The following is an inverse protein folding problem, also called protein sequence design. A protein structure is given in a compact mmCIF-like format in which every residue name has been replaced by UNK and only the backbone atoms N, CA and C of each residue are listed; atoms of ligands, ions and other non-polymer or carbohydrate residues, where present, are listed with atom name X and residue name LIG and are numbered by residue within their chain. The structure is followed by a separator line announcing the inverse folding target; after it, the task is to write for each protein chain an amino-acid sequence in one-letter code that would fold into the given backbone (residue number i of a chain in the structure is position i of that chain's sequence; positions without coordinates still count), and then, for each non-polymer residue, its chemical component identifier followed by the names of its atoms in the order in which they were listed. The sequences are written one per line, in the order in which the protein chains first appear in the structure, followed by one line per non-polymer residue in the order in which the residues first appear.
data_IF_892976915365
#
_entry.id   IF_892976915365
#
_cell.length_a   1.000
_cell.length_b   1.000
_cell.length_c   1.000
_cell.angle_alpha   90.00
_cell.angle_beta   90.00
_cell.angle_gamma   90.00
#
_symmetry.space_group_name_H-M   'P 1'
#
loop_
_entity.id
_entity.type
_entity.pdbx_description
1 polymer ?
#
# COMPACT_ATOMS: atom_id res chain seq x y z
N UNK A 1 -4.49 1.56 -12.88
CA UNK A 1 -4.81 0.64 -11.23
C UNK A 1 -5.67 -0.59 -11.93
N UNK A 2 -4.89 -1.75 -11.93
CA UNK A 2 -5.28 -2.73 -12.17
C UNK A 2 -6.91 -3.05 -11.68
N UNK A 3 -7.42 -3.67 -12.50
CA UNK A 3 -9.09 -4.14 -12.46
C UNK A 3 -9.39 -4.96 -12.68
N UNK A 4 -10.46 -6.04 -12.86
CA UNK A 4 -11.23 -6.47 -12.54
C UNK A 4 -11.35 -7.01 -13.65
N UNK A 5 -11.32 -7.95 -15.14
CA UNK A 5 -11.73 -8.67 -16.18
C UNK A 5 -12.83 -9.40 -16.10
N UNK A 6 -13.62 -10.10 -16.58
CA UNK A 6 -14.83 -10.85 -16.68
C UNK A 6 -14.26 -12.48 -17.23
N UNK A 7 -13.28 -12.67 -17.94
CA UNK A 7 -13.13 -13.37 -18.66
C UNK A 7 -11.62 -14.27 -18.25
N UNK A 8 -11.19 -14.18 -17.25
CA UNK A 8 -10.06 -14.06 -16.67
C UNK A 8 -9.75 -14.70 -14.62
N UNK A 9 -9.00 -15.74 -14.36
CA UNK A 9 -9.33 -15.44 -12.84
C UNK A 9 -8.02 -14.71 -12.21
N UNK A 10 -7.37 -14.12 -13.17
CA UNK A 10 -6.62 -13.41 -12.45
C UNK A 10 -5.59 -12.41 -13.35
N UNK A 11 -5.95 -11.25 -12.16
CA UNK A 11 -5.65 -9.61 -13.30
C UNK A 11 -4.89 -9.06 -13.04
N UNK A 12 -3.95 -8.77 -13.83
CA UNK A 12 -2.68 -7.72 -13.67
C UNK A 12 -2.03 -7.01 -14.65
N UNK A 13 -2.78 -7.17 -15.78
CA UNK A 13 -2.76 -6.39 -16.76
C UNK A 13 -4.04 -4.52 -16.60
N UNK A 14 -3.23 -3.59 -16.59
CA UNK A 14 -4.14 -2.81 -17.00
C UNK A 14 -3.78 -1.81 -18.24
N UNK A 15 -4.72 -1.44 -19.08
CA UNK A 15 -4.82 -0.42 -20.37
C UNK A 15 -5.03 1.07 -19.52
N UNK A 16 -3.89 2.33 -19.28
CA UNK A 16 -4.50 3.26 -19.11
C UNK A 16 -4.59 4.35 -19.89
N UNK A 17 -5.30 5.49 -19.94
CA UNK A 17 -4.76 6.85 -21.19
C UNK A 17 -3.40 7.04 -21.19
N UNK A 18 -3.56 7.51 -22.70
CA UNK A 18 -2.03 8.03 -23.33
C UNK A 18 -1.75 9.24 -22.01
N UNK A 19 -0.53 8.70 -21.97
CA UNK A 19 0.28 10.20 -21.05
C UNK A 19 0.00 10.15 -19.37
N UNK A 20 -1.16 9.10 -19.08
CA UNK A 20 -1.33 8.98 -17.18
C UNK A 20 -0.16 7.86 -16.84
N UNK A 21 0.74 7.65 -17.40
CA UNK A 21 1.72 6.76 -16.83
C UNK A 21 3.21 7.30 -17.62
N UNK A 22 3.72 8.12 -16.48
CA UNK A 22 5.20 7.98 -17.16
C UNK A 22 5.92 6.84 -17.26
N UNK A 23 5.63 5.62 -16.83
CA UNK A 23 6.04 4.31 -16.92
C UNK A 23 5.24 2.99 -16.81
N UNK A 24 4.79 2.17 -17.50
CA UNK A 24 3.64 1.37 -17.83
C UNK A 24 4.26 0.40 -16.47
N UNK A 25 5.09 0.19 -16.20
CA UNK A 25 5.38 -0.98 -15.32
C UNK A 25 5.45 -0.02 -13.54
N UNK A 26 5.17 0.90 -13.38
CA UNK A 26 5.16 1.12 -12.32
C UNK A 26 3.44 1.58 -11.69
N UNK A 27 2.93 1.67 -10.22
CA UNK A 27 1.64 2.27 -9.67
C UNK A 27 2.31 3.35 -10.24
N UNK A 28 0.30 3.92 -10.48
CA UNK A 28 -0.85 3.17 -10.47
C UNK A 28 -0.36 2.10 -11.76
N UNK A 29 0.65 2.03 -12.74
CA UNK A 29 -0.29 1.80 -14.17
C UNK A 29 0.38 -0.11 -14.09
N UNK A 30 0.87 -0.52 -13.57
CA UNK A 30 1.18 -1.84 -13.27
C UNK A 30 1.37 -2.43 -11.71
N UNK A 31 1.40 -3.42 -11.31
CA UNK A 31 1.21 -3.65 -9.91
C UNK A 31 0.62 -2.89 -8.96
N UNK A 32 -0.39 -2.77 -9.04
CA UNK A 32 -0.95 -1.40 -8.08
C UNK A 32 -2.07 -2.15 -7.75
N UNK A 33 -2.84 -2.57 -6.68
CA UNK A 33 -3.92 -2.99 -5.70
C UNK A 33 -4.12 -2.04 -4.71
N UNK A 34 -5.56 -1.27 -4.76
CA UNK A 34 -5.78 -1.01 -3.43
C UNK A 34 -5.92 -2.02 -2.45
N UNK A 35 -5.08 -2.11 -1.35
CA UNK A 35 -5.50 -2.47 -0.30
C UNK A 35 -6.61 -2.91 0.33
N UNK A 36 -7.54 -3.60 0.01
CA UNK A 36 -8.72 -3.99 1.02
C UNK A 36 -8.31 -5.65 1.40
N UNK A 37 -8.20 -6.67 1.08
CA UNK A 37 -8.01 -7.66 1.38
C UNK A 37 -6.87 -9.07 0.67
N UNK A 38 -5.85 -8.12 1.28
CA UNK A 38 -4.43 -8.72 0.41
C UNK A 38 -4.42 -10.19 0.80
N UNK A 39 -3.60 -11.56 -0.33
CA UNK A 39 -3.24 -12.85 0.12
C UNK A 39 -1.70 -12.39 -0.38
N UNK A 40 -0.62 -13.19 0.53
CA UNK A 40 0.52 -12.87 0.13
C UNK A 40 1.53 -14.24 0.00
N UNK A 41 1.84 -14.44 -0.86
CA UNK A 41 3.06 -15.99 -0.96
C UNK A 41 3.52 -15.76 0.69
N UNK A 42 4.03 -17.07 0.62
CA UNK A 42 4.67 -17.57 2.34
C UNK A 42 6.07 -16.15 2.20
N UNK A 43 6.53 -15.91 1.05
CA UNK A 43 7.79 -15.05 1.05
C UNK A 43 7.66 -13.73 1.13
N UNK A 44 6.60 -13.25 0.58
CA UNK A 44 6.26 -11.84 0.54
C UNK A 44 5.74 -11.91 1.65
N UNK A 45 4.88 -12.54 2.67
CA UNK A 45 4.18 -12.30 3.96
C UNK A 45 5.27 -11.55 4.58
N UNK A 46 6.73 -12.56 4.54
CA UNK A 46 7.43 -11.98 5.53
C UNK A 46 7.76 -10.72 5.18
N UNK A 47 8.36 -10.03 4.25
CA UNK A 47 8.31 -9.39 4.04
C UNK A 47 7.44 -8.15 4.40
N UNK A 48 6.22 -7.88 4.40
CA UNK A 48 5.49 -7.48 4.10
C UNK A 48 4.87 -6.91 5.97
N UNK A 49 5.18 -8.38 6.36
CA UNK A 49 4.81 -8.46 7.68
C UNK A 49 5.81 -7.56 8.78
N UNK A 50 7.21 -7.15 8.02
CA UNK A 50 7.87 -6.13 8.77
C UNK A 50 7.68 -4.81 8.48
N UNK A 51 6.78 -4.67 7.19
CA UNK A 51 6.29 -3.11 7.12
C UNK A 51 5.53 -3.07 8.32
N UNK A 52 3.99 -4.05 8.10
CA UNK A 52 3.39 -3.58 9.10
C UNK A 52 3.62 -3.77 10.57
N UNK A 53 3.88 -2.41 11.22
CA UNK A 53 4.14 -2.68 12.86
C UNK A 53 3.57 -1.82 13.36
N UNK A 54 2.45 -0.94 12.58
CA UNK A 54 1.50 -0.37 13.81
C UNK A 54 0.00 -0.78 13.40
N UNK A 55 -0.99 0.02 13.95
CA UNK A 55 -2.35 -0.59 14.03
C UNK A 55 -3.01 -0.19 12.52
N UNK A 56 -2.06 0.11 11.83
CA UNK A 56 -2.55 0.84 10.24
C UNK A 56 -3.79 1.36 10.51
N UNK A 57 -4.23 2.05 11.17
CA UNK A 57 -5.77 2.72 11.77
C UNK A 57 -6.37 3.45 9.81
N UNK A 58 -5.05 3.51 9.02
CA UNK A 58 -5.57 3.98 7.91
C UNK A 58 -4.11 3.49 6.91
N UNK A 59 -4.69 2.32 6.09
CA UNK A 59 -3.46 1.55 5.05
C UNK A 59 -3.65 2.33 3.66
N UNK A 60 -3.95 3.38 3.42
CA UNK A 60 -4.20 4.67 2.27
C UNK A 60 -2.69 4.36 2.04
N UNK A 61 -1.97 4.25 1.19
CA UNK A 61 -0.54 4.74 0.58
C UNK A 61 0.39 3.32 1.06
N UNK A 62 0.21 2.28 1.40
CA UNK A 62 0.74 1.03 2.01
C UNK A 62 0.86 -0.20 0.75
N UNK A 63 0.08 0.25 -0.10
CA UNK A 63 0.06 -0.57 -1.19
C UNK A 63 1.27 -0.18 -1.86
N UNK A 64 1.53 0.96 -2.10
CA UNK A 64 2.80 1.56 -3.08
C UNK A 64 3.63 1.25 -2.45
N UNK A 65 4.24 0.58 -1.18
CA UNK A 65 5.04 -0.05 -0.37
C UNK A 65 5.47 -1.55 -1.31
N UNK A 66 4.05 -2.37 -0.78
CA UNK A 66 4.41 -3.74 -0.96
C UNK A 66 5.13 -4.11 -2.27
N UNK A 67 5.03 -3.49 -3.37
CA UNK A 67 6.06 -3.62 -4.41
C UNK A 67 7.66 -4.27 -4.09
N UNK A 68 8.01 -3.74 -2.99
CA UNK A 68 9.15 -3.87 -2.39
C UNK A 68 10.00 -5.34 -1.72
N UNK A 69 8.65 -6.22 -1.73
CA UNK A 69 8.72 -7.35 -1.05
C UNK A 69 8.56 -8.66 -2.39
N UNK A 70 8.61 -8.01 -3.83
CA UNK A 70 8.50 -8.73 -4.66
C UNK A 70 9.27 -8.53 -5.93
N UNK A 71 9.76 -9.24 -6.55
CA UNK A 71 10.68 -8.93 -7.56
C UNK A 71 10.49 -9.65 -9.22
N UNK A 72 10.21 -9.39 -10.11
CA UNK A 72 9.35 -8.26 -10.59
C UNK A 72 7.91 -7.69 -10.36
N UNK A 73 7.53 -6.46 -9.08
CA UNK A 73 6.25 -6.32 -9.07
C UNK A 73 5.45 -6.55 -10.02
N UNK A 74 5.70 -6.30 -10.91
CA UNK A 74 4.62 -5.82 -11.95
C UNK A 74 3.59 -7.37 -12.98
N UNK A 75 5.03 -7.86 -12.45
CA UNK A 75 4.41 -9.81 -13.02
C UNK A 75 3.80 -10.43 -11.61
N UNK A 76 3.97 -10.15 -10.72
CA UNK A 76 3.46 -10.99 -9.09
C UNK A 76 2.76 -10.21 -8.65
N UNK A 77 2.04 -8.80 -8.26
CA UNK A 77 1.15 -7.97 -8.47
C UNK A 77 -0.13 -7.82 -8.95
N UNK A 78 -1.38 -8.85 -8.32
CA UNK A 78 -2.59 -8.48 -9.53
C UNK A 78 -3.79 -8.93 -8.72
N UNK A 79 -5.23 -8.76 -8.88
CA UNK A 79 -6.26 -9.21 -8.38
C UNK A 79 -6.87 -10.81 -8.68
N UNK A 80 -7.06 -11.53 -7.62
CA UNK A 80 -7.78 -12.36 -8.25
C UNK A 80 -9.22 -12.46 -7.94
N UNK A 81 -10.24 -13.09 -8.55
CA UNK A 81 -11.22 -12.83 -8.58
C UNK A 81 -11.96 -14.16 -7.96
N UNK A 82 -11.03 -15.34 -7.86
CA UNK A 82 -11.92 -16.51 -7.46
C UNK A 82 -12.81 -16.59 -6.05
N UNK A 83 -12.23 -15.16 -5.66
CA UNK A 83 -12.77 -15.21 -4.09
C UNK A 83 -12.88 -13.46 -4.07
N UNK A 84 -14.44 -13.26 -4.32
CA UNK A 84 -14.26 -11.39 -4.02
C UNK A 84 -14.93 -11.47 -2.86
N UNK A 85 -15.09 -10.14 -2.62
CA UNK A 85 -15.04 -9.43 -1.47
C UNK A 85 -15.71 -7.97 -1.32
N UNK A 86 -17.37 -8.08 -1.26
CA UNK A 86 -17.97 -6.66 -1.09
C UNK A 86 -17.53 -5.64 0.09
N UNK A 87 -16.69 -5.00 -0.49
CA UNK A 87 -16.49 -3.90 0.58
C UNK A 87 -17.70 -2.73 0.43
N UNK A 88 -18.17 -2.84 1.83
CA UNK A 88 -19.71 -1.87 2.22
C UNK A 88 -18.91 -0.21 2.56
N UNK A 89 -17.98 0.02 2.21
CA UNK A 89 -17.58 1.31 2.45
C UNK A 89 -17.90 2.19 3.78
N UNK A 90 -17.94 1.23 4.40
CA UNK A 90 -18.53 1.58 5.98
C UNK A 90 -17.22 1.84 6.92
N UNK A 91 -17.12 3.26 7.55
CA UNK A 91 -16.23 3.32 8.38
C UNK A 91 -15.90 2.82 9.81
N UNK A 92 -15.18 1.95 9.78
CA UNK A 92 -15.33 0.77 11.04
C UNK A 92 -14.87 1.40 12.46
N UNK A 93 -13.53 2.36 12.39
CA UNK A 93 -13.02 2.81 13.34
C UNK A 93 -13.15 4.77 13.69
N UNK A 94 -13.99 4.82 13.34
CA UNK A 94 -14.60 6.77 13.50
C UNK A 94 -14.72 6.73 14.95
N UNK A 95 -15.40 5.52 15.20
CA UNK A 95 -16.25 6.10 16.97
C UNK A 95 -14.65 5.37 18.29
N UNK A 96 -13.82 4.87 17.75
CA UNK A 96 -12.46 4.27 18.33
C UNK A 96 -11.84 5.64 18.77
N UNK A 97 -11.96 7.01 18.58
CA UNK A 97 -11.00 8.10 19.19
C UNK A 97 -11.64 8.33 20.20
N UNK A 98 -10.92 9.27 20.64
CA UNK A 98 -11.15 10.08 22.16
C UNK A 98 -11.88 11.36 21.78
N UNK A 99 -13.15 11.39 22.35
CA UNK A 99 -13.72 13.12 22.18
C UNK A 99 -12.85 13.88 23.25
N UNK A 100 -12.37 14.92 22.18
CA UNK A 100 -11.80 16.08 23.61
C UNK A 100 -11.97 17.42 22.91
N UNK A 101 -12.47 17.88 24.25
CA UNK A 101 -12.37 19.40 23.84
C UNK A 101 -13.78 19.86 22.77
N UNK A 102 -14.91 18.99 23.15
CA UNK A 102 -16.12 19.24 21.98
C UNK A 102 -15.59 18.73 20.51
N UNK A 103 -14.69 18.44 20.37
CA UNK A 103 -14.33 17.58 19.44
C UNK A 103 -14.94 15.89 19.05
N UNK A 104 -15.60 15.69 17.69
CA UNK A 104 -15.93 14.23 17.79
C UNK A 104 -14.56 13.46 17.60
N UNK A 105 -14.98 12.21 18.17
CA UNK A 105 -14.00 10.96 18.05
C UNK A 105 -13.48 10.73 16.79
N UNK A 106 -14.01 10.87 15.67
CA UNK A 106 -13.06 10.45 14.27
C UNK A 106 -11.68 11.47 14.40
N UNK A 107 -11.82 12.69 14.56
CA UNK A 107 -10.92 13.54 14.66
C UNK A 107 -9.90 12.67 15.18
N UNK A 108 -9.96 12.29 16.20
CA UNK A 108 -8.80 11.39 17.04
C UNK A 108 -8.50 10.89 16.30
N UNK A 109 -9.12 9.67 15.87
CA UNK A 109 -8.96 9.00 14.95
C UNK A 109 -7.78 9.23 13.32
N UNK A 110 -8.21 10.40 12.70
CA UNK A 110 -7.78 10.83 11.84
C UNK A 110 -6.24 11.13 11.99
N UNK A 111 -6.25 11.88 13.45
CA UNK A 111 -5.14 12.30 14.20
C UNK A 111 -3.84 10.95 14.61
N UNK A 112 -4.56 10.39 14.69
CA UNK A 112 -3.41 9.00 14.92
C UNK A 112 -3.22 7.87 13.78
N UNK A 113 -3.76 7.90 12.91
CA UNK A 113 -3.61 7.77 11.42
C UNK A 113 -2.62 8.33 10.84
N UNK A 114 -2.73 9.90 10.60
CA UNK A 114 -1.11 10.77 10.41
C UNK A 114 0.05 10.70 11.43
N UNK A 115 -0.26 10.49 12.56
CA UNK A 115 1.09 10.13 13.04
C UNK A 115 1.68 8.78 13.10
N UNK A 116 0.93 7.21 12.44
CA UNK A 116 1.34 6.16 12.33
C UNK A 116 1.73 5.69 10.68
N UNK A 117 1.25 6.65 9.98
CA UNK A 117 1.79 7.53 8.79
C UNK A 117 2.92 7.55 9.08
N UNK A 118 3.04 8.42 9.17
CA UNK A 118 4.26 9.61 9.40
C UNK A 118 5.60 8.46 9.64
N UNK A 119 5.40 7.80 10.86
CA UNK A 119 6.00 7.15 11.50
C UNK A 119 6.80 5.62 10.68
N UNK A 120 5.75 5.20 9.67
CA UNK A 120 5.80 4.15 8.62
C UNK A 120 6.66 4.97 7.55
N UNK A 121 6.51 5.64 7.11
CA UNK A 121 7.26 6.74 6.20
C UNK A 121 8.63 6.77 6.40
N UNK A 122 8.96 7.27 8.01
CA UNK A 122 10.24 7.44 7.92
C UNK A 122 11.34 5.84 8.44
N UNK A 123 10.17 5.00 8.82
CA UNK A 123 10.81 3.68 8.95
C UNK A 123 11.45 3.25 7.51
N UNK A 124 10.43 3.11 6.48
CA UNK A 124 10.67 2.38 4.94
C UNK A 124 11.46 3.52 4.62
N UNK A 125 11.75 5.18 4.39
CA UNK A 125 12.87 5.55 3.87
C UNK A 125 14.59 5.43 4.55
N UNK A 126 14.61 4.77 6.20
CA UNK A 126 15.72 4.57 6.89
C UNK A 126 15.49 3.22 6.40
N UNK A 127 15.06 2.01 5.74
CA UNK A 127 14.96 0.87 5.76
C UNK A 127 15.70 0.94 4.09
N UNK A 128 15.28 1.45 3.17
CA UNK A 128 15.70 1.90 1.70
C UNK A 128 16.97 2.34 1.83
N UNK A 129 17.48 3.30 2.15
CA UNK A 129 18.95 3.96 2.56
C UNK A 129 19.69 3.39 3.49
N UNK A 130 19.62 2.32 4.11
CA UNK A 130 20.36 1.17 4.99
C UNK A 130 20.38 0.06 3.45
N UNK A 131 19.12 -0.05 3.04
CA UNK A 131 19.59 -1.34 1.65
C UNK A 131 20.64 -0.37 0.93
N UNK A 132 20.03 0.09 0.06
CA UNK A 132 21.38 0.75 -1.20
C UNK A 132 23.02 1.05 -0.04
N UNK A 133 22.69 1.52 0.66
CA UNK A 133 24.25 1.66 1.47
C UNK A 133 24.74 0.37 1.54
N UNK A 134 23.93 -0.68 1.75
CA UNK A 134 24.66 -2.35 2.05
C UNK A 134 25.17 -2.52 0.39
N UNK A 135 24.17 -1.99 -0.52
CA UNK A 135 24.67 -2.66 -2.15
C UNK A 135 26.07 -1.63 -2.49
N UNK A 136 26.64 -0.43 -1.44
CA UNK A 136 27.54 0.05 -2.25
C UNK A 136 26.55 1.07 -3.38
N UNK A 137 25.23 1.30 -3.53
CA UNK A 137 24.45 2.33 -4.47
C UNK A 137 24.20 3.54 -3.63
N UNK A 138 24.54 4.79 -4.16
CA UNK A 138 23.85 6.12 -3.37
C UNK A 138 22.82 6.15 -3.92
N UNK A 139 22.05 6.36 -2.58
CA UNK A 139 20.54 6.36 -2.02
C UNK A 139 19.79 7.35 -2.77
N UNK A 140 18.35 7.04 -3.48
CA UNK A 140 17.75 8.14 -4.27
C UNK A 140 17.69 9.26 -3.06
N UNK A 141 17.68 10.91 -3.19
CA UNK A 141 17.10 11.87 -2.58
C UNK A 141 15.47 11.54 -2.30
N UNK A 142 15.14 11.33 -0.97
CA UNK A 142 14.23 10.97 -0.37
C UNK A 142 12.98 12.11 -0.67
N UNK A 143 12.56 12.68 -2.09
CA UNK A 143 11.30 12.88 -1.98
C UNK A 143 10.06 12.21 -2.30
N UNK A 144 9.73 11.93 -1.07
CA UNK A 144 8.32 11.41 -0.63
C UNK A 144 7.31 12.28 -1.52
N UNK A 145 6.67 11.58 -2.71
CA UNK A 145 5.67 12.29 -3.10
C UNK A 145 4.54 11.45 -2.18
#
# INVERSE_FOLDING_TARGET
MTKRRGDQEVHKVTEERPGWCTDPHLPPCAAFVEIMATVFSRNAWRCVWHMIQNDLVHGWGLDFALRKCVEPAHEKIGVVDAQWIVHQSVPSLGNQGKSDNGRPPWEGVRARCRKEWGIFQTRLADAEKAYYLERGITPPNSTSV
#
